data_IF_517404300587
#
_entry.id   IF_517404300587
#
_cell.length_a   1.000
_cell.length_b   1.000
_cell.length_c   1.000
_cell.angle_alpha   90.00
_cell.angle_beta   90.00
_cell.angle_gamma   90.00
#
_symmetry.space_group_name_H-M   'P 1'
#
loop_
_entity.id
_entity.type
_entity.pdbx_description
1 polymer ?
#
# COMPACT_ATOMS: atom_id res chain seq x y z
N UNK A 1 -6.33 -1.19 9.08
CA UNK A 1 -7.18 -2.11 8.49
C UNK A 1 -5.83 -3.24 7.59
N UNK A 2 -5.24 -2.66 6.27
CA UNK A 2 -4.84 -3.41 5.58
C UNK A 2 -3.55 -4.74 6.51
N UNK A 3 -2.99 -3.80 7.16
CA UNK A 3 -1.97 -5.10 8.01
C UNK A 3 -3.10 -5.79 9.38
N UNK A 4 -3.96 -5.37 9.72
CA UNK A 4 -5.12 -6.96 9.98
C UNK A 4 -5.45 -7.41 9.39
N UNK A 5 -5.94 -7.41 7.92
CA UNK A 5 -6.52 -8.03 7.51
C UNK A 5 -5.70 -8.73 6.02
N UNK A 6 -4.97 -9.09 6.34
CA UNK A 6 -2.90 -9.41 5.15
C UNK A 6 -3.86 -10.27 4.22
N UNK A 7 -4.64 -11.38 4.88
CA UNK A 7 -5.38 -12.23 3.90
C UNK A 7 -6.45 -11.79 2.92
N UNK A 8 -7.69 -11.18 3.36
CA UNK A 8 -8.73 -10.23 2.90
C UNK A 8 -8.78 -8.59 2.34
N UNK A 9 -7.29 -8.33 2.27
CA UNK A 9 -7.58 -6.77 2.12
C UNK A 9 -7.97 -6.31 0.19
N UNK A 10 -8.19 -7.17 -0.33
CA UNK A 10 -9.34 -6.37 -1.10
C UNK A 10 -11.17 -6.30 -0.79
N UNK A 11 -11.46 -7.03 -0.17
CA UNK A 11 -12.76 -7.35 0.88
C UNK A 11 -13.12 -6.49 1.58
N UNK A 12 -11.86 -6.19 2.36
CA UNK A 12 -11.14 -4.85 3.55
C UNK A 12 -11.20 -3.27 2.94
N UNK A 13 -10.77 -3.15 1.40
CA UNK A 13 -11.00 -1.69 0.65
C UNK A 13 -11.96 -2.14 -0.09
N UNK A 14 -12.94 -3.06 -0.29
CA UNK A 14 -13.60 -2.54 -1.24
C UNK A 14 -14.98 -1.36 -1.57
N UNK A 15 -15.12 -0.88 -0.57
CA UNK A 15 -15.82 0.45 -0.35
C UNK A 15 -14.84 2.16 -0.32
N UNK A 16 -13.56 1.73 -0.43
CA UNK A 16 -12.59 2.41 -0.69
C UNK A 16 -11.92 2.42 -1.89
N UNK A 17 -12.10 1.53 -2.71
CA UNK A 17 -11.51 1.31 -3.99
C UNK A 17 -12.81 2.34 -4.75
N UNK A 18 -13.64 1.69 -4.11
CA UNK A 18 -14.94 2.14 -5.26
C UNK A 18 -15.26 4.31 -5.02
N UNK A 19 -14.96 4.48 -4.09
CA UNK A 19 -14.87 6.17 -3.67
C UNK A 19 -13.68 6.34 -4.33
N UNK A 20 -12.18 5.70 -4.75
CA UNK A 20 -11.15 6.28 -5.26
C UNK A 20 -11.34 6.36 -7.10
N UNK A 21 -12.30 5.01 -7.72
CA UNK A 21 -12.62 4.78 -9.05
C UNK A 21 -13.85 5.79 -9.00
N UNK A 22 -14.90 5.77 -8.42
CA UNK A 22 -16.17 6.34 -9.20
C UNK A 22 -16.44 7.49 -8.97
N UNK A 23 -15.87 8.06 -8.08
CA UNK A 23 -15.86 9.56 -7.64
C UNK A 23 -15.10 10.48 -7.51
N UNK A 24 -13.49 9.89 -7.23
CA UNK A 24 -12.24 10.79 -7.20
C UNK A 24 -11.66 11.06 -8.85
N UNK A 25 -11.94 9.82 -9.28
CA UNK A 25 -11.52 8.80 -10.41
C UNK A 25 -9.80 8.99 -10.60
N UNK A 26 -9.06 8.32 -9.73
CA UNK A 26 -7.85 8.63 -9.52
C UNK A 26 -7.01 7.31 -10.41
N UNK A 27 -6.47 7.71 -11.27
CA UNK A 27 -5.46 7.00 -11.85
C UNK A 27 -4.84 5.59 -10.82
N UNK A 28 -5.06 4.16 -11.23
CA UNK A 28 -4.57 3.40 -10.12
C UNK A 28 -3.05 3.38 -10.71
N UNK A 29 -1.73 4.00 -11.19
CA UNK A 29 -0.55 4.12 -11.27
C UNK A 29 -0.64 5.20 -10.17
N UNK A 30 -1.31 5.92 -9.83
CA UNK A 30 -0.82 6.82 -8.48
C UNK A 30 -0.56 6.13 -6.77
N UNK A 31 -1.39 4.93 -6.88
CA UNK A 31 -1.07 3.66 -5.53
C UNK A 31 0.29 3.81 -5.90
N UNK A 32 0.77 2.74 -6.71
CA UNK A 32 2.04 2.75 -6.69
C UNK A 32 2.90 3.56 -6.38
N UNK A 33 2.72 4.89 -7.06
CA UNK A 33 3.73 5.99 -7.33
C UNK A 33 3.73 6.78 -5.10
N UNK A 34 2.62 6.36 -4.74
CA UNK A 34 2.51 6.46 -2.98
C UNK A 34 3.02 5.78 -2.73
N UNK A 35 3.00 4.36 -2.83
CA UNK A 35 3.77 3.19 -2.30
C UNK A 35 4.91 3.46 -2.29
N UNK A 36 5.58 3.72 -3.39
CA UNK A 36 6.80 3.60 -3.14
C UNK A 36 7.53 5.00 -2.50
N UNK A 37 6.61 6.06 -2.49
CA UNK A 37 7.24 7.13 -1.12
C UNK A 37 6.91 6.53 0.01
N UNK A 38 5.79 5.88 0.35
CA UNK A 38 5.60 5.16 2.16
C UNK A 38 6.86 4.62 2.33
N UNK A 39 7.13 3.59 1.37
CA UNK A 39 8.69 2.65 1.09
C UNK A 39 9.71 3.73 1.98
N UNK A 40 10.15 4.69 0.96
CA UNK A 40 10.84 5.89 1.15
C UNK A 40 11.05 6.77 2.81
N UNK A 41 10.02 6.77 3.05
CA UNK A 41 9.94 7.17 4.29
C UNK A 41 10.41 6.18 5.40
N UNK A 42 9.55 5.35 5.23
CA UNK A 42 9.70 4.04 6.16
C UNK A 42 11.37 4.09 6.51
N UNK A 43 11.86 3.54 5.73
CA UNK A 43 13.32 3.48 5.46
C UNK A 43 14.13 4.33 5.90
N UNK A 44 13.82 5.78 5.95
CA UNK A 44 14.63 6.82 5.85
C UNK A 44 14.32 7.06 8.02
N UNK A 45 12.83 7.03 8.13
CA UNK A 45 12.52 6.58 9.46
C UNK A 45 12.84 5.68 10.45
N UNK A 46 12.86 4.56 9.77
CA UNK A 46 13.44 3.25 10.94
C UNK A 46 15.04 2.90 10.53
N UNK A 47 15.52 3.53 9.73
CA UNK A 47 17.21 3.77 9.62
C UNK A 47 17.65 2.30 9.20
N UNK A 48 18.35 1.62 10.81
CA UNK A 48 19.05 0.52 10.35
C UNK A 48 18.07 -0.62 10.57
N UNK A 49 16.85 -0.48 11.29
CA UNK A 49 15.82 -1.54 11.59
C UNK A 49 14.99 -1.68 10.44
N UNK A 50 15.49 -0.88 9.06
CA UNK A 50 14.69 -1.40 7.59
C UNK A 50 16.21 -2.30 7.08
N UNK A 51 16.11 -3.23 7.31
CA UNK A 51 16.31 -4.43 6.32
C UNK A 51 15.78 -4.74 5.36
N UNK A 52 16.67 -5.49 4.11
CA UNK A 52 16.14 -6.16 3.39
C UNK A 52 14.57 -7.05 3.55
N UNK A 53 14.42 -7.51 4.18
CA UNK A 53 13.32 -8.41 4.46
C UNK A 53 12.79 -7.30 5.15
N UNK A 54 12.49 -6.71 5.97
CA UNK A 54 11.71 -5.73 6.40
C UNK A 54 10.94 -4.71 4.75
N UNK A 55 12.07 -4.20 3.73
CA UNK A 55 12.00 -3.80 2.89
C UNK A 55 11.12 -4.62 1.99
N UNK A 56 11.33 -5.92 1.65
CA UNK A 56 10.64 -6.85 1.28
C UNK A 56 8.96 -7.05 1.56
N UNK A 57 8.85 -7.38 2.80
CA UNK A 57 7.78 -7.43 3.42
C UNK A 57 7.10 -6.05 3.23
N UNK A 58 7.23 -4.77 3.38
CA UNK A 58 6.70 -3.55 2.64
C UNK A 58 6.14 -3.16 1.28
N UNK A 59 7.43 -3.94 0.52
CA UNK A 59 7.04 -3.56 -1.01
C UNK A 59 5.89 -4.84 -1.59
N UNK A 60 5.85 -5.68 -0.54
CA UNK A 60 4.69 -6.79 -0.97
C UNK A 60 3.11 -5.97 -0.37
N UNK A 61 3.30 -5.50 0.57
CA UNK A 61 2.20 -4.92 1.34
C UNK A 61 1.52 -4.16 0.27
N UNK A 62 2.23 -3.23 0.09
CA UNK A 62 1.99 -2.12 -0.67
C UNK A 62 1.73 -2.14 -2.06
N UNK A 63 2.12 -3.52 -2.79
CA UNK A 63 1.94 -3.81 -3.75
C UNK A 63 0.48 -4.20 -3.62
N UNK A 64 -0.02 -5.12 -2.62
CA UNK A 64 -1.54 -5.61 -2.37
C UNK A 64 -2.78 -4.68 -2.54
N UNK A 65 -2.07 -3.49 -1.48
CA UNK A 65 -2.97 -2.37 -1.20
C UNK A 65 -3.27 -1.50 -2.54
N UNK A 66 -2.36 -1.50 -2.97
CA UNK A 66 -2.12 -1.06 -4.88
C UNK A 66 -3.10 -1.56 -5.47
N UNK A 67 -2.69 -3.02 -5.30
CA UNK A 67 -4.00 -3.82 -6.33
C UNK A 67 -5.29 -3.95 -5.95
N UNK A 68 -5.55 -3.66 -4.78
CA UNK A 68 -6.83 -3.81 -4.22
C UNK A 68 -7.97 -2.17 -3.74
N UNK A 69 -7.00 -1.30 -4.21
CA UNK A 69 -7.46 0.08 -4.81
C UNK A 69 -7.86 0.30 -5.61
#
# INVERSE_FOLDING_TARGET
>A
EAVKNLDNVKATFDKLSELHSDKLHVDPQNFRLLGDNLIIVLAATMGKDFNPEAQAAWQKLVGVVASAL
#
